data_IF_542721628988
#
_entry.id   IF_542721628988
#
_cell.length_a   1.000
_cell.length_b   1.000
_cell.length_c   1.000
_cell.angle_alpha   90.00
_cell.angle_beta   90.00
_cell.angle_gamma   90.00
#
_symmetry.space_group_name_H-M   'P 1'
#
loop_
_entity.id
_entity.type
_entity.pdbx_description
1 polymer ?
#
# COMPACT_ATOMS: atom_id res chain seq x y z
N UNK A 1 60.12 -88.13 110.00
CA UNK A 1 61.93 -87.61 110.63
C UNK A 1 62.85 -87.93 109.71
N UNK A 2 63.37 -86.12 108.85
CA UNK A 2 64.23 -86.55 108.31
C UNK A 2 64.85 -85.13 107.48
N UNK A 3 65.27 -83.79 108.70
CA UNK A 3 65.64 -82.34 107.90
C UNK A 3 66.10 -82.47 106.79
N UNK A 4 66.70 -80.72 106.48
CA UNK A 4 67.24 -80.05 105.36
C UNK A 4 66.85 -80.06 103.92
N UNK A 5 67.04 -78.75 103.82
CA UNK A 5 67.97 -77.20 104.09
C UNK A 5 67.41 -76.15 102.62
N UNK A 6 67.35 -74.94 103.16
CA UNK A 6 66.97 -73.88 101.95
C UNK A 6 68.48 -73.69 101.54
N UNK A 7 68.64 -73.33 100.14
CA UNK A 7 69.43 -72.42 99.39
C UNK A 7 68.63 -71.95 98.37
N UNK A 8 68.41 -70.72 98.13
CA UNK A 8 69.06 -69.42 97.63
C UNK A 8 70.18 -69.37 96.85
N UNK A 9 69.91 -69.77 95.69
CA UNK A 9 69.92 -68.39 94.07
C UNK A 9 69.26 -68.83 93.16
N UNK A 10 68.37 -69.50 93.92
CA UNK A 10 66.96 -69.58 92.43
C UNK A 10 66.16 -68.03 92.10
N UNK A 11 66.53 -66.96 92.10
CA UNK A 11 65.91 -66.13 92.32
C UNK A 11 66.49 -64.66 91.36
N UNK A 12 68.04 -65.01 90.58
CA UNK A 12 68.97 -63.93 89.60
C UNK A 12 68.57 -64.70 88.26
N UNK A 13 68.25 -65.65 88.08
CA UNK A 13 68.13 -66.66 86.62
C UNK A 13 66.83 -66.29 85.91
N UNK A 14 65.76 -66.18 86.46
CA UNK A 14 64.32 -65.96 86.11
C UNK A 14 64.14 -64.34 85.51
N UNK A 15 64.81 -63.34 85.66
CA UNK A 15 64.51 -62.62 85.54
C UNK A 15 65.67 -61.40 84.45
N UNK A 16 66.61 -62.42 84.03
CA UNK A 16 66.99 -61.98 82.42
C UNK A 16 66.29 -62.42 81.37
N UNK A 17 65.27 -63.45 81.65
CA UNK A 17 64.81 -64.21 80.62
C UNK A 17 63.19 -63.51 79.92
N UNK A 18 62.85 -62.31 80.77
CA UNK A 18 61.78 -61.81 80.71
C UNK A 18 61.64 -60.05 80.31
N UNK A 19 63.34 -60.06 79.58
CA UNK A 19 63.45 -58.49 78.98
C UNK A 19 63.72 -58.83 77.36
N UNK A 20 63.86 -59.97 77.04
CA UNK A 20 64.12 -60.23 75.15
C UNK A 20 62.70 -60.34 74.42
N UNK A 21 61.77 -60.10 74.96
CA UNK A 21 60.85 -60.38 74.72
C UNK A 21 59.85 -59.09 74.05
N UNK A 22 60.18 -57.79 74.50
CA UNK A 22 59.62 -56.80 74.43
C UNK A 22 60.34 -55.91 72.65
N UNK A 23 61.34 -56.46 72.78
CA UNK A 23 61.98 -55.21 71.78
C UNK A 23 62.04 -55.34 70.06
N UNK A 24 60.79 -56.93 70.42
CA UNK A 24 60.58 -57.21 68.51
C UNK A 24 59.00 -56.76 68.28
N UNK A 25 58.39 -55.93 69.26
CA UNK A 25 57.15 -54.72 68.56
C UNK A 25 57.53 -53.59 68.49
N UNK A 26 59.00 -53.13 69.07
CA UNK A 26 59.18 -51.68 68.78
C UNK A 26 59.58 -51.26 67.61
N UNK A 27 59.90 -51.70 66.45
CA UNK A 27 60.38 -51.89 65.24
C UNK A 27 59.45 -51.27 63.99
N UNK A 28 57.96 -52.07 64.15
CA UNK A 28 56.90 -51.98 63.04
C UNK A 28 56.54 -50.97 63.16
N UNK A 29 56.66 -49.54 63.54
CA UNK A 29 55.77 -48.38 63.32
C UNK A 29 56.38 -46.73 63.55
N UNK A 30 57.31 -46.79 63.01
CA UNK A 30 58.25 -45.51 62.39
C UNK A 30 58.89 -45.13 61.08
N UNK A 31 58.02 -45.21 60.07
CA UNK A 31 57.86 -45.04 58.83
C UNK A 31 56.39 -44.08 58.26
N UNK A 32 55.66 -44.14 59.47
CA UNK A 32 54.29 -43.20 58.33
C UNK A 32 53.76 -41.97 59.08
N UNK A 33 54.72 -41.32 59.40
CA UNK A 33 54.29 -39.97 59.87
C UNK A 33 54.93 -38.80 59.12
N UNK A 34 56.18 -38.91 58.35
CA UNK A 34 56.71 -37.80 57.15
C UNK A 34 56.51 -38.11 56.01
N UNK A 35 55.94 -39.10 55.49
CA UNK A 35 55.29 -39.07 54.43
C UNK A 35 54.53 -37.95 54.45
N UNK A 36 53.26 -38.13 55.21
CA UNK A 36 51.87 -37.64 55.57
C UNK A 36 52.12 -36.07 55.29
N UNK A 37 53.51 -35.43 56.01
CA UNK A 37 53.17 -33.75 55.73
C UNK A 37 53.97 -33.06 54.45
N UNK A 38 54.68 -34.40 53.45
CA UNK A 38 55.40 -33.82 52.11
C UNK A 38 54.35 -34.06 51.61
N UNK A 39 53.33 -35.00 51.27
CA UNK A 39 52.53 -35.42 50.65
C UNK A 39 51.37 -34.46 50.81
N UNK A 40 50.90 -34.23 51.92
CA UNK A 40 50.11 -32.75 51.97
C UNK A 40 50.35 -31.23 51.51
N UNK A 41 51.69 -31.05 51.82
CA UNK A 41 51.95 -30.19 51.27
C UNK A 41 52.21 -29.78 49.79
N UNK A 42 52.91 -30.53 48.70
CA UNK A 42 53.18 -31.29 47.80
C UNK A 42 51.50 -31.24 46.89
N UNK A 43 50.38 -31.70 47.78
CA UNK A 43 49.10 -31.83 46.70
C UNK A 43 48.26 -30.65 47.24
N UNK A 44 48.75 -29.16 47.87
CA UNK A 44 48.22 -28.42 48.45
C UNK A 44 49.09 -27.03 47.36
N UNK A 45 50.31 -27.51 46.83
CA UNK A 45 51.02 -26.74 46.00
C UNK A 45 50.76 -27.14 44.36
N UNK A 46 50.02 -28.39 44.31
CA UNK A 46 49.63 -28.82 42.83
C UNK A 46 48.08 -28.38 42.83
N UNK A 47 47.57 -27.93 43.83
CA UNK A 47 46.40 -27.73 43.95
C UNK A 47 46.22 -26.27 43.33
N UNK A 48 47.05 -25.47 44.37
CA UNK A 48 47.01 -24.22 44.02
C UNK A 48 47.57 -24.00 42.58
N UNK A 49 48.58 -24.75 41.64
CA UNK A 49 49.13 -24.28 40.45
C UNK A 49 47.93 -24.82 39.77
N UNK A 50 46.65 -25.81 39.88
CA UNK A 50 45.59 -26.08 39.11
C UNK A 50 44.35 -25.58 39.79
N UNK A 51 44.63 -24.63 41.02
CA UNK A 51 43.57 -23.33 40.79
C UNK A 51 43.79 -22.19 40.03
N UNK A 52 45.37 -22.51 39.85
CA UNK A 52 45.70 -20.57 39.23
C UNK A 52 45.78 -20.85 37.68
N UNK A 53 45.80 -22.20 37.21
CA UNK A 53 45.55 -22.47 36.11
C UNK A 53 44.05 -22.35 35.56
N UNK A 54 43.27 -22.97 36.33
CA UNK A 54 41.95 -23.04 36.12
C UNK A 54 41.08 -21.84 36.12
N UNK A 55 41.62 -20.60 37.31
CA UNK A 55 41.29 -19.18 37.12
C UNK A 55 41.69 -18.40 35.89
N UNK A 56 42.84 -19.10 35.39
CA UNK A 56 43.30 -18.23 34.50
C UNK A 56 42.72 -18.46 33.23
N UNK A 57 42.57 -19.64 32.58
CA UNK A 57 41.88 -20.21 31.52
C UNK A 57 40.13 -20.02 31.70
N UNK A 58 39.74 -19.40 33.31
CA UNK A 58 38.29 -19.25 32.95
C UNK A 58 38.47 -17.54 32.60
N UNK A 59 39.31 -16.82 33.23
CA UNK A 59 39.48 -15.29 33.02
C UNK A 59 39.14 -15.37 30.96
N UNK A 60 40.80 -16.32 30.59
CA UNK A 60 40.89 -16.01 29.08
C UNK A 60 39.35 -16.43 28.72
N UNK A 61 38.65 -17.36 28.65
CA UNK A 61 37.52 -17.69 28.24
C UNK A 61 36.33 -16.74 28.41
N UNK A 62 36.42 -16.19 29.81
CA UNK A 62 35.53 -14.98 29.60
C UNK A 62 35.78 -13.93 28.97
N UNK A 63 37.19 -13.10 29.14
CA UNK A 63 36.77 -11.92 28.11
C UNK A 63 37.25 -12.42 26.43
N UNK A 64 37.56 -13.81 25.98
CA UNK A 64 37.37 -13.83 25.22
C UNK A 64 35.83 -14.30 24.81
N UNK A 65 34.63 -14.30 25.38
CA UNK A 65 33.40 -14.43 25.44
C UNK A 65 32.92 -13.08 25.41
N UNK A 66 33.16 -12.33 26.26
CA UNK A 66 32.94 -10.72 26.63
C UNK A 66 32.98 -9.81 24.84
N UNK A 67 34.72 -10.39 24.11
CA UNK A 67 34.86 -9.76 23.26
C UNK A 67 33.78 -10.18 21.95
N UNK A 68 33.77 -11.62 21.85
CA UNK A 68 32.82 -12.01 21.10
C UNK A 68 31.11 -11.63 20.97
N UNK A 69 30.58 -11.63 22.98
CA UNK A 69 29.54 -10.37 22.82
C UNK A 69 29.85 -9.18 22.49
N UNK A 70 30.80 -8.54 22.48
CA UNK A 70 30.62 -7.17 22.48
C UNK A 70 30.77 -7.02 20.83
N UNK A 71 31.63 -7.95 19.70
CA UNK A 71 31.61 -7.87 18.01
C UNK A 71 30.03 -8.22 17.82
N UNK A 72 29.55 -9.48 18.05
CA UNK A 72 28.03 -9.70 18.14
C UNK A 72 27.17 -8.58 18.34
N UNK A 73 26.83 -7.29 19.41
CA UNK A 73 26.66 -6.89 19.80
C UNK A 73 26.70 -5.59 18.66
N UNK A 74 27.92 -5.50 17.90
CA UNK A 74 28.42 -4.17 17.22
C UNK A 74 27.36 -4.52 15.69
N UNK A 75 27.76 -6.27 15.39
CA UNK A 75 27.48 -6.65 13.86
C UNK A 75 26.16 -6.50 14.07
N UNK A 76 25.42 -6.72 15.49
CA UNK A 76 23.47 -6.62 15.19
C UNK A 76 23.09 -5.08 15.38
N UNK A 77 23.77 -3.97 15.71
CA UNK A 77 23.82 -2.59 16.16
C UNK A 77 23.88 -2.51 14.29
N UNK A 78 24.81 -2.61 13.65
CA UNK A 78 25.06 -2.15 11.83
C UNK A 78 24.01 -2.89 11.01
N UNK A 79 23.60 -4.21 11.65
CA UNK A 79 22.63 -4.26 10.99
C UNK A 79 21.27 -4.34 11.01
N UNK A 80 20.60 -3.28 12.35
CA UNK A 80 19.70 -3.17 12.44
C UNK A 80 19.60 -1.70 12.10
N UNK A 81 20.62 -0.92 12.13
CA UNK A 81 21.04 0.46 11.36
C UNK A 81 20.39 0.41 9.68
N UNK A 82 21.43 -0.73 9.19
CA UNK A 82 21.35 -1.14 7.70
C UNK A 82 19.68 -1.45 7.22
N UNK A 83 19.27 -2.28 7.95
CA UNK A 83 17.86 -2.40 7.79
C UNK A 83 16.55 -1.07 7.85
N UNK A 84 16.79 0.04 9.15
CA UNK A 84 16.16 0.70 9.23
C UNK A 84 16.46 1.33 8.29
N UNK A 85 17.38 1.67 7.40
CA UNK A 85 17.84 2.89 6.43
C UNK A 85 17.26 2.07 5.13
N UNK A 86 17.42 0.47 5.02
CA UNK A 86 16.81 0.10 4.04
C UNK A 86 14.96 0.60 3.53
N UNK A 87 14.46 0.32 5.11
CA UNK A 87 13.07 0.38 5.53
C UNK A 87 12.66 1.91 5.05
N UNK A 88 13.44 2.67 5.69
CA UNK A 88 13.40 4.49 5.23
C UNK A 88 12.93 4.57 4.10
N UNK A 89 14.32 4.07 3.11
CA UNK A 89 14.12 4.39 1.98
C UNK A 89 13.11 3.64 1.06
N UNK A 90 13.60 2.20 1.23
CA UNK A 90 11.86 1.90 0.61
C UNK A 90 10.40 2.35 0.64
N UNK A 91 10.26 2.79 1.97
CA UNK A 91 9.09 3.04 1.84
C UNK A 91 8.84 4.69 1.60
N UNK A 92 10.16 5.38 1.59
CA UNK A 92 10.06 6.08 0.64
C UNK A 92 9.67 6.50 -0.68
N UNK A 93 10.47 5.46 -1.36
CA UNK A 93 10.53 5.20 -3.00
C UNK A 93 9.24 4.79 -3.16
N UNK A 94 8.23 4.18 -2.20
CA UNK A 94 7.48 3.63 -2.37
C UNK A 94 6.24 4.56 -2.11
N UNK A 95 5.84 5.63 -1.48
CA UNK A 95 5.37 6.87 -1.22
C UNK A 95 5.47 7.58 -2.45
N UNK A 96 6.59 8.08 -2.64
CA UNK A 96 7.17 8.96 -4.04
C UNK A 96 6.27 8.26 -5.22
N UNK A 97 6.78 6.74 -5.58
CA UNK A 97 6.21 6.57 -6.42
C UNK A 97 4.40 6.22 -6.66
N UNK A 98 3.96 5.83 -5.67
CA UNK A 98 2.51 5.61 -5.17
C UNK A 98 2.29 7.76 -5.56
N UNK A 99 2.67 8.65 -5.32
CA UNK A 99 2.39 10.25 -5.30
C UNK A 99 2.38 10.29 -7.23
N UNK A 100 3.58 9.95 -7.48
CA UNK A 100 3.44 9.98 -9.10
C UNK A 100 2.46 9.50 -10.06
N UNK A 101 2.14 7.96 -9.97
CA UNK A 101 1.53 7.18 -10.50
C UNK A 101 -0.19 7.41 -10.11
N UNK A 102 -0.71 8.47 -9.14
CA UNK A 102 -1.62 8.80 -9.29
C UNK A 102 -1.67 9.99 -9.41
N UNK A 103 -0.61 11.58 -9.51
CA UNK A 103 -0.66 12.34 -10.46
C UNK A 103 -0.79 12.12 -12.24
N UNK A 104 0.51 11.09 -12.22
CA UNK A 104 -0.21 10.57 -13.76
C UNK A 104 -1.14 10.22 -14.55
N UNK A 105 -1.94 9.24 -13.21
CA UNK A 105 -3.42 8.62 -13.62
C UNK A 105 -4.47 10.03 -13.96
N UNK A 106 -4.45 10.82 -12.85
CA UNK A 106 -5.20 11.84 -13.05
C UNK A 106 -5.38 12.82 -13.77
N UNK A 107 -3.84 13.16 -14.31
CA UNK A 107 -3.65 14.12 -15.75
C UNK A 107 -4.08 13.20 -16.64
N UNK A 108 -3.60 11.86 -16.77
CA UNK A 108 -4.37 11.17 -18.20
C UNK A 108 -5.88 11.24 -18.40
N UNK A 109 -6.66 11.05 -16.93
CA UNK A 109 -7.56 10.92 -16.91
C UNK A 109 -8.37 12.36 -17.21
N UNK A 110 -8.55 13.47 -17.26
CA UNK A 110 -8.71 14.92 -17.09
C UNK A 110 -8.09 15.37 -18.68
N UNK A 111 -7.32 14.68 -19.30
CA UNK A 111 -6.68 14.73 -20.83
C UNK A 111 -8.26 14.26 -21.45
N UNK A 112 -8.27 12.36 -21.43
CA UNK A 112 -8.83 11.95 -21.93
C UNK A 112 -11.13 12.70 -21.95
N UNK A 113 -10.98 13.03 -20.38
CA UNK A 113 -12.65 13.53 -20.21
C UNK A 113 -12.78 14.82 -20.93
N UNK A 114 -11.47 15.43 -21.05
CA UNK A 114 -11.58 16.62 -21.80
C UNK A 114 -11.76 16.73 -23.29
N UNK A 115 -11.13 15.76 -23.80
CA UNK A 115 -11.57 14.84 -25.06
C UNK A 115 -12.49 14.48 -25.82
N UNK A 116 -13.28 13.74 -24.49
CA UNK A 116 -14.58 13.54 -24.67
C UNK A 116 -15.25 14.05 -24.89
N UNK A 117 -15.45 15.31 -23.62
CA UNK A 117 -16.37 16.49 -23.67
C UNK A 117 -16.42 17.17 -25.26
N UNK A 118 -15.14 18.11 -25.66
CA UNK A 118 -14.78 18.11 -27.31
C UNK A 118 -15.02 17.60 -27.82
N UNK A 119 -14.99 16.45 -28.46
CA UNK A 119 -15.86 15.68 -29.04
C UNK A 119 -17.16 15.49 -29.41
N UNK A 120 -17.68 15.60 -28.00
CA UNK A 120 -19.30 15.46 -27.91
C UNK A 120 -19.85 17.21 -28.29
N UNK A 121 -19.12 18.02 -28.11
CA UNK A 121 -19.73 19.60 -28.52
C UNK A 121 -19.59 19.40 -29.78
N UNK A 122 -18.17 19.19 -30.41
CA UNK A 122 -18.53 19.26 -31.86
C UNK A 122 -19.52 18.69 -32.52
N UNK A 123 -19.59 17.29 -32.44
CA UNK A 123 -20.85 16.71 -32.98
C UNK A 123 -21.98 17.02 -32.97
N UNK A 124 -22.90 17.78 -31.24
CA UNK A 124 -23.84 18.42 -31.24
C UNK A 124 -24.23 19.60 -31.79
N UNK A 125 -23.27 20.75 -32.16
CA UNK A 125 -22.87 21.52 -32.85
C UNK A 125 -23.07 21.55 -34.63
N UNK A 126 -22.36 20.18 -34.89
CA UNK A 126 -22.61 20.05 -36.12
C UNK A 126 -24.01 19.20 -36.35
N UNK A 127 -24.70 18.58 -35.49
CA UNK A 127 -25.90 18.55 -35.53
C UNK A 127 -26.96 19.75 -35.43
N UNK A 128 -26.96 20.24 -34.66
CA UNK A 128 -27.76 21.66 -34.87
C UNK A 128 -27.11 22.94 -35.78
N UNK A 129 -26.12 22.42 -36.29
CA UNK A 129 -25.83 23.10 -37.57
C UNK A 129 -27.14 22.56 -39.01
N UNK A 130 -27.44 21.25 -39.00
CA UNK A 130 -27.85 20.62 -39.93
C UNK A 130 -29.45 20.97 -40.33
N UNK A 131 -29.56 20.54 -38.87
CA UNK A 131 -31.15 21.18 -38.46
C UNK A 131 -31.64 22.53 -38.67
N UNK A 132 -30.32 23.72 -38.43
CA UNK A 132 -30.63 25.12 -38.56
C UNK A 132 -30.62 24.79 -40.58
N UNK A 133 -30.04 24.37 -40.98
CA UNK A 133 -29.93 23.95 -42.34
C UNK A 133 -31.01 23.98 -43.29
N UNK A 134 -31.60 22.81 -42.35
CA UNK A 134 -33.14 22.12 -43.07
C UNK A 134 -34.47 23.48 -42.66
N UNK A 135 -33.91 23.84 -41.37
CA UNK A 135 -35.39 25.25 -40.92
C UNK A 135 -35.11 25.85 -41.93
N UNK A 136 -33.85 26.32 -42.71
CA UNK A 136 -33.75 27.80 -43.15
C UNK A 136 -34.32 26.94 -44.55
N UNK A 137 -34.25 26.05 -45.17
CA UNK A 137 -34.68 25.19 -46.81
C UNK A 137 -36.47 24.78 -46.46
N UNK A 138 -36.82 24.75 -45.03
CA UNK A 138 -38.42 24.59 -44.78
C UNK A 138 -39.13 26.21 -45.15
N UNK A 139 -38.25 27.19 -44.66
CA UNK A 139 -38.46 29.38 -44.65
C UNK A 139 -38.34 29.37 -45.89
N UNK A 140 -37.60 28.75 -46.70
CA UNK A 140 -37.75 29.60 -48.18
C UNK A 140 -38.53 28.75 -48.79
N UNK A 141 -38.90 27.65 -48.83
CA UNK A 141 -40.43 26.61 -49.65
C UNK A 141 -41.52 27.61 -48.84
N UNK A 142 -41.89 28.20 -47.90
CA UNK A 142 -42.88 28.52 -47.28
C UNK A 142 -43.01 29.96 -48.14
N UNK A 143 -41.89 30.68 -48.28
CA UNK A 143 -41.96 31.77 -48.81
C UNK A 143 -42.13 31.29 -50.22
N UNK A 144 -42.26 30.73 -50.86
CA UNK A 144 -42.29 31.08 -52.02
C UNK A 144 -44.02 30.06 -52.21
N UNK A 145 -44.64 29.85 -51.32
CA UNK A 145 -45.89 28.69 -51.12
C UNK A 145 -46.79 30.50 -50.88
N UNK A 146 -46.44 31.44 -49.85
CA UNK A 146 -46.93 32.57 -49.16
C UNK A 146 -46.79 33.93 -50.52
N UNK A 147 -46.02 33.64 -50.85
CA UNK A 147 -46.29 34.61 -52.46
C UNK A 147 -47.07 33.77 -53.97
N UNK A 148 -47.30 32.88 -53.54
CA UNK A 148 -48.52 32.21 -54.35
C UNK A 148 -49.87 31.69 -53.28
N UNK A 149 -49.94 33.02 -52.78
CA UNK A 149 -51.52 33.13 -51.61
C UNK A 149 -51.58 31.28 -50.79
N UNK A 150 -50.70 31.00 -50.72
CA UNK A 150 -51.08 29.63 -49.77
C UNK A 150 -51.17 30.15 -48.61
N UNK A 151 -52.01 29.41 -47.60
CA UNK A 151 -51.87 29.65 -46.07
C UNK A 151 -50.78 28.99 -45.17
N UNK A 152 -50.11 29.96 -44.71
CA UNK A 152 -48.81 28.93 -44.19
C UNK A 152 -48.61 29.36 -42.81
N UNK A 153 -49.42 29.53 -42.28
CA UNK A 153 -49.43 30.10 -40.56
C UNK A 153 -49.65 28.81 -39.61
N UNK A 154 -49.71 27.84 -40.49
CA UNK A 154 -49.43 26.57 -39.50
C UNK A 154 -48.23 25.94 -39.32
N UNK A 155 -47.75 26.18 -40.56
CA UNK A 155 -46.54 25.68 -40.99
C UNK A 155 -45.50 26.63 -40.39
N UNK A 156 -45.10 27.97 -39.86
CA UNK A 156 -45.11 28.88 -39.42
C UNK A 156 -45.01 28.94 -37.97
N UNK A 157 -46.17 28.57 -37.59
CA UNK A 157 -46.42 28.31 -35.99
C UNK A 157 -45.29 27.37 -35.46
N UNK A 158 -44.98 25.72 -36.60
CA UNK A 158 -44.22 24.84 -36.07
C UNK A 158 -43.27 25.12 -36.37
N UNK A 159 -42.12 26.09 -37.27
CA UNK A 159 -40.91 26.47 -37.60
C UNK A 159 -40.41 27.23 -36.41
N UNK A 160 -41.24 28.34 -35.60
CA UNK A 160 -41.21 28.79 -34.44
C UNK A 160 -40.73 27.96 -33.56
N UNK A 161 -41.84 26.76 -33.37
CA UNK A 161 -40.99 26.07 -32.28
C UNK A 161 -39.64 25.36 -32.56
N UNK A 162 -39.56 24.85 -33.94
CA UNK A 162 -38.33 24.48 -33.98
C UNK A 162 -36.83 25.21 -34.07
N UNK A 163 -37.22 26.79 -34.08
CA UNK A 163 -36.21 28.00 -33.78
C UNK A 163 -35.74 27.83 -32.35
N UNK A 164 -37.13 28.15 -31.49
CA UNK A 164 -36.76 28.18 -30.42
C UNK A 164 -35.89 27.08 -29.63
N UNK A 165 -36.58 25.39 -30.15
CA UNK A 165 -36.18 24.21 -29.36
C UNK A 165 -34.10 24.16 -30.00
N UNK A 166 -33.73 24.97 -30.79
CA UNK A 166 -32.66 25.09 -31.67
C UNK A 166 -32.02 26.51 -30.49
N UNK A 167 -32.78 26.96 -30.47
CA UNK A 167 -31.43 28.75 -29.50
C UNK A 167 -31.41 27.80 -28.21
N UNK A 168 -32.11 27.04 -27.32
CA UNK A 168 -32.50 25.78 -26.20
C UNK A 168 -31.06 25.32 -26.19
N UNK A 169 -31.10 24.61 -27.60
CA UNK A 169 -29.60 23.56 -27.23
C UNK A 169 -28.56 24.30 -27.84
N UNK A 170 -28.49 25.10 -28.25
CA UNK A 170 -27.36 26.50 -28.52
C UNK A 170 -26.56 26.50 -27.01
N UNK A 171 -27.67 26.91 -26.34
CA UNK A 171 -27.56 27.38 -25.27
C UNK A 171 -26.84 26.56 -24.36
N UNK A 172 -27.72 25.22 -23.99
CA UNK A 172 -27.39 24.03 -23.84
C UNK A 172 -26.12 23.75 -24.13
N UNK A 173 -25.46 23.53 -25.49
CA UNK A 173 -23.81 23.38 -26.13
C UNK A 173 -23.18 24.55 -25.21
N UNK A 174 -23.18 25.77 -25.18
CA UNK A 174 -22.70 27.10 -24.69
C UNK A 174 -22.18 26.52 -23.22
N UNK A 175 -22.71 25.82 -22.39
CA UNK A 175 -23.03 25.27 -20.92
C UNK A 175 -22.62 24.37 -20.71
N UNK A 176 -22.44 23.18 -21.86
CA UNK A 176 -21.41 22.23 -21.78
C UNK A 176 -19.71 22.54 -22.01
N UNK A 177 -19.83 23.55 -22.75
CA UNK A 177 -18.17 24.71 -22.29
C UNK A 177 -17.41 24.82 -21.23
N UNK A 178 -18.78 25.25 -20.61
CA UNK A 178 -18.43 26.13 -18.75
C UNK A 178 -18.31 24.86 -18.19
N UNK A 179 -18.72 23.70 -18.11
CA UNK A 179 -18.59 22.62 -17.72
C UNK A 179 -17.40 21.68 -17.37
N UNK A 180 -16.75 21.57 -18.78
CA UNK A 180 -15.92 21.23 -19.65
C UNK A 180 -14.57 21.73 -18.76
N UNK A 181 -14.45 23.11 -18.21
CA UNK A 181 -13.52 23.84 -17.60
C UNK A 181 -13.77 23.41 -16.42
N UNK A 182 -14.74 23.46 -16.05
CA UNK A 182 -15.52 23.37 -14.38
C UNK A 182 -14.88 21.81 -13.94
N UNK A 183 -15.16 20.66 -14.62
CA UNK A 183 -14.54 19.62 -14.75
C UNK A 183 -13.02 18.92 -14.52
N UNK A 184 -12.27 19.80 -15.52
CA UNK A 184 -10.67 19.75 -15.13
C UNK A 184 -10.23 20.58 -13.74
N UNK A 185 -11.15 22.01 -13.33
CA UNK A 185 -10.42 22.02 -12.01
C UNK A 185 -11.43 21.76 -10.70
N UNK A 186 -12.62 21.12 -11.03
CA UNK A 186 -13.29 20.73 -9.77
C UNK A 186 -12.40 19.53 -9.11
N UNK A 187 -13.00 19.94 -7.44
CA UNK A 187 -12.12 18.79 -6.69
C UNK A 187 -13.30 17.70 -6.34
N UNK A 188 -14.42 17.92 -7.10
CA UNK A 188 -15.28 16.88 -7.37
C UNK A 188 -15.87 16.42 -8.69
N UNK A 189 -14.91 15.63 -9.85
CA UNK A 189 -14.99 15.81 -10.80
C UNK A 189 -16.50 15.08 -11.58
N UNK A 190 -16.83 13.83 -10.39
CA UNK A 190 -17.50 13.09 -10.84
C UNK A 190 -19.18 13.72 -10.79
N UNK A 191 -19.19 14.78 -9.95
CA UNK A 191 -20.37 15.42 -9.84
C UNK A 191 -20.90 16.40 -10.79
N UNK A 192 -19.36 17.30 -11.35
CA UNK A 192 -19.53 17.72 -12.74
C UNK A 192 -19.61 16.95 -14.06
N UNK A 193 -19.18 15.75 -14.27
CA UNK A 193 -19.40 14.64 -15.06
C UNK A 193 -20.92 14.30 -15.40
N UNK A 194 -21.75 13.90 -14.20
CA UNK A 194 -23.20 13.77 -14.27
C UNK A 194 -24.25 14.97 -15.11
N UNK A 195 -23.50 16.51 -13.95
CA UNK A 195 -24.15 17.55 -15.13
C UNK A 195 -24.01 18.10 -16.11
N UNK A 196 -22.48 17.47 -16.95
CA UNK A 196 -22.43 17.44 -18.25
C UNK A 196 -23.09 16.46 -18.88
N UNK A 197 -23.57 15.30 -18.49
CA UNK A 197 -24.15 13.97 -19.36
C UNK A 197 -26.16 15.00 -19.39
N UNK A 198 -26.25 15.61 -18.28
CA UNK A 198 -27.61 16.27 -17.93
C UNK A 198 -27.67 17.21 -18.78
N UNK A 199 -27.19 18.17 -19.34
CA UNK A 199 -27.00 18.79 -20.42
C UNK A 199 -26.86 18.35 -21.44
N UNK A 200 -26.09 17.43 -22.09
CA UNK A 200 -25.95 17.04 -22.79
C UNK A 200 -27.21 15.81 -23.71
N UNK A 201 -28.36 15.27 -22.53
CA UNK A 201 -29.13 14.91 -22.88
C UNK A 201 -30.43 16.25 -22.87
N UNK A 202 -30.05 17.38 -22.70
CA UNK A 202 -31.15 18.45 -22.94
C UNK A 202 -30.82 18.66 -24.04
N UNK A 203 -29.46 19.29 -24.36
CA UNK A 203 -29.25 19.17 -26.16
C UNK A 203 -29.86 18.23 -27.07
N UNK A 204 -29.85 16.67 -26.28
CA UNK A 204 -30.08 15.99 -27.29
C UNK A 204 -31.97 15.59 -27.58
N UNK A 205 -32.88 16.37 -26.19
CA UNK A 205 -34.36 16.36 -26.37
C UNK A 205 -34.87 17.62 -27.12
N UNK A 206 -34.09 18.70 -27.26
CA UNK A 206 -34.12 20.33 -27.50
C UNK A 206 -33.93 20.26 -29.59
N UNK A 207 -32.80 19.10 -29.99
CA UNK A 207 -32.61 18.76 -31.04
C UNK A 207 -34.17 17.95 -31.45
N UNK A 208 -34.31 16.91 -30.97
CA UNK A 208 -35.27 15.93 -31.09
C UNK A 208 -36.66 16.69 -31.14
N UNK A 209 -37.23 17.58 -30.86
CA UNK A 209 -38.28 18.16 -30.67
C UNK A 209 -37.96 19.39 -31.96
N UNK A 210 -37.01 20.06 -31.69
CA UNK A 210 -36.73 20.44 -33.16
C UNK A 210 -37.19 19.90 -34.55
N UNK A 211 -36.57 18.55 -34.51
CA UNK A 211 -37.07 18.29 -36.02
C UNK A 211 -37.99 17.50 -36.40
N UNK A 212 -39.24 17.18 -34.81
CA UNK A 212 -40.23 16.99 -34.55
C UNK A 212 -41.56 17.98 -35.04
N UNK A 213 -40.77 19.03 -34.85
CA UNK A 213 -41.58 20.76 -34.91
C UNK A 213 -41.14 20.58 -36.96
N UNK A 214 -40.06 20.64 -37.12
CA UNK A 214 -39.80 20.83 -38.80
C UNK A 214 -40.42 19.74 -39.66
N UNK A 215 -40.89 18.11 -39.10
CA UNK A 215 -41.64 17.75 -39.55
C UNK A 215 -43.05 17.85 -39.69
N UNK A 216 -43.62 18.62 -38.52
CA UNK A 216 -45.12 19.09 -38.74
C UNK A 216 -45.34 20.10 -39.74
N UNK A 217 -44.15 21.27 -39.40
CA UNK A 217 -43.98 22.30 -40.61
C UNK A 217 -44.76 21.65 -42.27
N UNK A 218 -43.72 20.74 -42.21
CA UNK A 218 -43.71 20.27 -43.73
C UNK A 218 -44.70 19.58 -43.89
N UNK A 219 -45.46 18.91 -42.96
CA UNK A 219 -47.06 18.12 -43.08
C UNK A 219 -48.09 19.60 -43.62
N UNK A 220 -48.11 20.43 -42.47
CA UNK A 220 -48.95 21.24 -42.53
C UNK A 220 -48.63 22.03 -44.19
N UNK A 221 -47.59 22.40 -44.27
CA UNK A 221 -47.19 22.89 -45.82
C UNK A 221 -47.69 21.59 -47.30
N UNK A 222 -47.57 20.37 -47.06
CA UNK A 222 -48.52 19.97 -47.88
C UNK A 222 -49.94 20.15 -47.89
N UNK A 223 -50.19 19.54 -47.10
CA UNK A 223 -51.92 20.28 -46.08
C UNK A 223 -52.36 21.29 -46.81
N UNK A 224 -51.32 22.66 -47.01
CA UNK A 224 -52.13 24.14 -47.61
C UNK A 224 -52.09 24.18 -48.98
N UNK A 225 -50.87 23.44 -49.26
CA UNK A 225 -51.14 23.37 -50.67
C UNK A 225 -51.53 22.76 -51.41
N UNK A 226 -52.28 21.23 -51.02
CA UNK A 226 -53.65 20.50 -51.41
C UNK A 226 -54.21 21.49 -51.05
N UNK A 227 -55.55 22.01 -50.39
CA UNK A 227 -56.09 22.71 -49.92
C UNK A 227 -56.30 23.75 -51.15
N UNK A 228 -54.95 24.82 -51.60
CA UNK A 228 -54.91 25.53 -52.10
C UNK A 228 -55.37 25.22 -53.84
N UNK A 229 -54.93 23.89 -54.35
CA UNK A 229 -55.12 23.07 -55.66
C UNK A 229 -56.36 22.58 -55.78
N UNK A 230 -56.82 22.00 -54.20
CA UNK A 230 -58.36 21.93 -54.55
C UNK A 230 -59.21 22.84 -54.80
N UNK A 231 -59.54 24.04 -54.29
CA UNK A 231 -59.93 25.33 -54.70
C UNK A 231 -59.33 25.87 -56.12
N UNK A 232 -59.09 26.24 -56.17
CA UNK A 232 -58.37 26.45 -57.57
C UNK A 232 -59.19 25.94 -58.71
N UNK A 233 -59.41 24.49 -58.58
CA UNK A 233 -59.75 23.39 -59.47
C UNK A 233 -61.30 23.41 -59.48
N UNK A 234 -61.88 24.06 -58.77
CA UNK A 234 -63.27 24.24 -58.58
C UNK A 234 -63.81 25.60 -59.37
N UNK A 235 -63.24 26.20 -59.46
CA UNK A 235 -63.65 27.52 -60.57
C UNK A 235 -63.28 27.61 -61.47
#
# INVERSE_FOLDING_TARGET
MKSLKLSIPFIILTTLLAFVGIVAFANAQTVSSTETQTERKASLEARKTDLNTSVETKKLNRDEHIKNLQAKKEEFANRADEARARFASTTAARETRSQERLAAMNEKAQEKVGAMITNMQERLSAITDKVVAIVNRVNSRLDILGERGVDISSAEAEISVASEAIESATLNIGTLRLLANDLVNSDEPRVVLTEVKNVANLVKYDLEEARDAIRGAVNAMKEAAEDYNQSNNEV
#
